data_IF_362010103279
#
_entry.id   IF_362010103279
#
_cell.length_a   1.000
_cell.length_b   1.000
_cell.length_c   1.000
_cell.angle_alpha   90.00
_cell.angle_beta   90.00
_cell.angle_gamma   90.00
#
_symmetry.space_group_name_H-M   'P 1'
#
loop_
_entity.id
_entity.type
_entity.pdbx_description
1 polymer ?
#
# COMPACT_ATOMS: atom_id res chain seq x y z
N UNK A 1 -10.08 20.02 -51.75
CA UNK A 1 -8.66 20.46 -50.62
C UNK A 1 -9.13 21.34 -49.36
N UNK A 2 -10.14 21.75 -49.20
CA UNK A 2 -10.95 22.31 -47.85
C UNK A 2 -11.16 21.45 -46.97
N UNK A 3 -11.87 20.59 -47.79
CA UNK A 3 -12.91 18.92 -47.29
C UNK A 3 -11.98 18.22 -46.89
N UNK A 4 -10.66 17.85 -47.22
CA UNK A 4 -9.65 17.16 -46.75
C UNK A 4 -8.86 17.45 -45.52
N UNK A 5 -8.72 19.19 -45.62
CA UNK A 5 -8.05 19.72 -44.63
C UNK A 5 -9.06 19.25 -43.38
N UNK A 6 -10.36 19.72 -43.37
CA UNK A 6 -11.11 19.79 -42.00
C UNK A 6 -10.85 18.60 -41.61
N UNK A 7 -10.59 17.18 -42.62
CA UNK A 7 -11.34 15.65 -42.11
C UNK A 7 -9.75 15.73 -40.70
N UNK A 8 -8.51 15.88 -41.71
CA UNK A 8 -7.02 15.66 -40.81
C UNK A 8 -7.24 16.48 -39.34
N UNK A 9 -7.70 17.72 -39.40
CA UNK A 9 -8.17 18.24 -38.00
C UNK A 9 -8.63 18.16 -37.29
N UNK A 10 -9.80 17.32 -37.65
CA UNK A 10 -10.94 16.38 -36.55
C UNK A 10 -10.15 15.34 -36.69
N UNK A 11 -9.84 14.45 -37.40
CA UNK A 11 -8.81 12.99 -36.72
C UNK A 11 -7.92 13.46 -35.86
N UNK A 12 -7.13 14.22 -36.01
CA UNK A 12 -6.10 14.96 -34.57
C UNK A 12 -6.49 15.19 -34.02
N UNK A 13 -7.63 16.13 -33.40
CA UNK A 13 -8.47 16.37 -32.39
C UNK A 13 -9.05 15.05 -31.90
N UNK A 14 -9.31 14.23 -32.85
CA UNK A 14 -10.55 13.32 -32.28
C UNK A 14 -9.01 12.34 -31.15
N UNK A 15 -7.74 12.09 -31.90
CA UNK A 15 -7.09 11.67 -31.78
C UNK A 15 -6.38 12.03 -30.28
N UNK A 16 -5.97 13.15 -30.33
CA UNK A 16 -5.64 13.70 -28.89
C UNK A 16 -6.85 13.48 -27.59
N UNK A 17 -8.06 13.57 -28.35
CA UNK A 17 -9.34 13.35 -27.02
C UNK A 17 -9.05 11.91 -26.59
N UNK A 18 -8.69 10.77 -27.31
CA UNK A 18 -8.61 9.32 -27.15
C UNK A 18 -7.27 9.35 -26.28
N UNK A 19 -6.20 9.71 -27.06
CA UNK A 19 -4.99 9.46 -25.83
C UNK A 19 -5.17 10.17 -24.35
N UNK A 20 -5.72 11.73 -24.80
CA UNK A 20 -5.86 12.09 -23.19
C UNK A 20 -7.13 11.50 -22.14
N UNK A 21 -8.22 10.95 -22.59
CA UNK A 21 -9.10 9.65 -22.46
C UNK A 21 -8.61 8.12 -21.56
N UNK A 22 -7.82 7.89 -22.83
CA UNK A 22 -7.38 6.74 -22.07
C UNK A 22 -6.28 6.88 -20.82
N UNK A 23 -5.23 8.25 -20.73
CA UNK A 23 -4.27 8.50 -19.88
C UNK A 23 -5.51 8.51 -18.42
N UNK A 24 -6.64 9.25 -18.91
CA UNK A 24 -6.89 9.56 -17.56
C UNK A 24 -7.62 8.25 -16.83
N UNK A 25 -8.08 7.46 -17.81
CA UNK A 25 -8.82 5.95 -17.23
C UNK A 25 -7.61 5.16 -16.56
N UNK A 26 -6.31 5.41 -17.41
CA UNK A 26 -4.76 4.62 -16.40
C UNK A 26 -4.59 5.31 -15.26
N UNK A 27 -5.03 6.60 -14.72
CA UNK A 27 -4.66 7.60 -13.57
C UNK A 27 -5.65 7.02 -13.04
N UNK A 28 -6.98 7.00 -13.04
CA UNK A 28 -8.37 6.56 -12.54
C UNK A 28 -7.63 5.45 -11.75
N UNK A 29 -7.32 3.90 -12.30
CA UNK A 29 -7.43 2.80 -12.01
C UNK A 29 -6.25 2.76 -11.14
N UNK A 30 -5.04 3.55 -11.44
CA UNK A 30 -3.68 3.51 -10.25
C UNK A 30 -4.40 4.40 -9.55
N UNK A 31 -5.09 5.40 -8.49
CA UNK A 31 -5.30 5.91 -7.73
C UNK A 31 -6.31 4.79 -6.88
N UNK A 32 -7.15 4.30 -7.96
CA UNK A 32 -8.18 3.07 -6.94
C UNK A 32 -7.54 2.49 -6.47
N UNK A 33 -6.49 1.67 -6.86
CA UNK A 33 -5.20 0.86 -6.70
C UNK A 33 -4.33 1.33 -5.37
N UNK A 34 -4.33 2.45 -5.45
CA UNK A 34 -3.75 3.21 -4.50
C UNK A 34 -4.50 3.74 -2.80
N UNK A 35 -6.00 3.57 -3.17
CA UNK A 35 -7.20 3.78 -2.45
C UNK A 35 -6.87 2.24 -1.77
N UNK A 36 -7.54 1.09 -2.45
CA UNK A 36 -7.71 -0.32 -1.72
C UNK A 36 -5.82 -0.63 -1.66
N UNK A 37 -4.90 -0.05 -1.46
CA UNK A 37 -3.90 -0.10 -0.60
C UNK A 37 -3.57 0.73 0.66
N UNK A 38 -4.85 1.59 1.11
CA UNK A 38 -4.76 2.40 2.18
C UNK A 38 -3.51 2.91 1.51
N UNK A 39 -2.82 4.01 0.75
CA UNK A 39 -1.99 5.06 0.09
C UNK A 39 -2.32 6.00 0.72
N UNK A 40 -3.58 6.24 0.19
CA UNK A 40 -4.77 7.69 0.03
C UNK A 40 -5.45 7.62 1.53
N UNK A 41 -5.24 8.82 2.67
CA UNK A 41 -5.83 9.07 3.84
C UNK A 41 -7.02 9.48 3.57
N UNK A 42 -8.10 8.74 3.91
CA UNK A 42 -9.54 9.84 3.75
C UNK A 42 -9.89 10.22 5.23
N UNK A 43 -9.79 11.43 5.30
CA UNK A 43 -9.90 11.94 6.62
C UNK A 43 -11.09 12.14 7.12
N UNK A 44 -11.92 12.12 6.56
CA UNK A 44 -13.62 11.93 6.89
C UNK A 44 -14.79 11.57 5.62
N UNK A 45 -16.08 11.02 6.20
CA UNK A 45 -17.19 10.97 5.22
C UNK A 45 -17.51 12.01 4.90
N UNK A 46 -18.30 12.39 3.57
CA UNK A 46 -19.32 13.66 3.32
C UNK A 46 -17.88 14.82 3.20
N UNK A 47 -16.20 14.27 2.42
CA UNK A 47 -15.04 14.90 2.23
C UNK A 47 -14.61 15.07 0.41
N UNK A 48 -14.27 16.21 0.06
CA UNK A 48 -14.08 16.97 -0.93
C UNK A 48 -12.26 16.54 -1.04
N UNK A 49 -11.75 15.49 -1.86
CA UNK A 49 -10.04 15.53 -1.94
C UNK A 49 -9.44 15.96 -3.58
N UNK A 50 -8.84 16.90 -2.89
CA UNK A 50 -8.23 16.99 -4.76
C UNK A 50 -6.64 17.48 -4.72
N UNK A 51 -6.15 16.52 -5.62
CA UNK A 51 -5.21 16.96 -5.88
C UNK A 51 -4.24 16.92 -7.04
N UNK A 52 -3.40 16.83 -7.50
CA UNK A 52 -2.39 16.96 -8.61
C UNK A 52 -1.93 15.53 -8.75
N UNK A 53 -1.32 14.90 -10.10
CA UNK A 53 -0.75 13.81 -10.29
C UNK A 53 1.12 14.32 -9.93
N UNK A 54 1.64 15.35 -9.93
CA UNK A 54 3.07 15.78 -9.62
C UNK A 54 3.35 15.99 -11.05
N UNK A 55 4.71 16.14 -11.38
CA UNK A 55 5.68 16.48 -12.19
C UNK A 55 5.18 15.37 -13.32
N UNK A 56 5.33 14.23 -13.30
CA UNK A 56 5.18 13.40 -14.33
C UNK A 56 3.57 13.38 -15.30
N UNK A 57 2.79 13.80 -14.80
CA UNK A 57 1.13 14.40 -15.62
C UNK A 57 0.83 15.70 -15.18
N UNK A 58 2.00 16.97 -15.07
CA UNK A 58 1.48 18.08 -14.55
C UNK A 58 0.00 18.74 -15.45
N UNK A 59 -0.34 18.22 -16.17
CA UNK A 59 -1.45 18.40 -16.75
C UNK A 59 -2.93 17.93 -16.29
N UNK A 60 -2.46 17.16 -15.43
CA UNK A 60 -3.69 16.03 -15.04
C UNK A 60 -3.61 16.29 -13.13
N UNK A 61 -5.21 16.65 -12.71
CA UNK A 61 -5.84 16.39 -11.72
C UNK A 61 -6.58 15.56 -11.17
N UNK A 62 -6.87 15.11 -9.67
CA UNK A 62 -7.81 14.26 -9.67
C UNK A 62 -8.69 15.20 -8.49
N UNK A 63 -9.99 14.55 -7.97
CA UNK A 63 -11.43 14.88 -6.98
C UNK A 63 -11.80 13.69 -6.63
N UNK A 64 -11.46 13.53 -5.61
CA UNK A 64 -12.18 12.42 -4.72
C UNK A 64 -13.38 12.95 -3.69
N UNK A 65 -14.58 12.22 -4.21
CA UNK A 65 -15.81 12.87 -3.81
C UNK A 65 -16.46 11.20 -2.47
N UNK A 66 -16.37 11.88 -1.76
CA UNK A 66 -17.11 10.65 -0.46
C UNK A 66 -18.05 10.94 -0.06
N UNK A 67 -19.01 9.81 -0.48
CA UNK A 67 -20.77 10.32 0.20
C UNK A 67 -21.12 8.79 0.50
N UNK A 68 -21.76 9.37 1.65
CA UNK A 68 -22.54 7.95 2.37
C UNK A 68 -24.04 7.36 1.66
N UNK A 69 -23.34 6.36 1.78
CA UNK A 69 -24.60 5.45 0.33
C UNK A 69 -25.74 4.54 1.26
N UNK A 70 -26.76 4.62 0.92
CA UNK A 70 -28.10 3.92 1.38
C UNK A 70 -27.72 2.25 1.79
N UNK A 71 -26.39 1.55 1.69
CA UNK A 71 -26.42 0.82 2.43
C UNK A 71 -25.38 1.46 3.79
N UNK A 72 -26.72 0.23 4.68
CA UNK A 72 -25.39 0.49 6.36
C UNK A 72 -23.98 -0.02 5.95
N UNK A 73 -22.95 0.91 6.44
CA UNK A 73 -21.35 0.11 6.37
C UNK A 73 -21.18 0.66 5.28
N UNK A 74 -21.81 1.08 4.22
CA UNK A 74 -20.77 1.59 2.76
C UNK A 74 -21.00 2.95 2.29
N UNK A 75 -19.86 3.36 1.73
CA UNK A 75 -20.00 5.00 0.81
C UNK A 75 -19.88 4.69 -0.57
N UNK A 76 -20.29 5.79 -1.37
CA UNK A 76 -19.88 5.72 -2.11
C UNK A 76 -18.81 6.73 -3.11
N UNK A 77 -17.95 6.35 -3.27
CA UNK A 77 -17.28 7.34 -4.10
C UNK A 77 -16.87 7.32 -5.57
N UNK A 78 -16.86 8.96 -5.81
CA UNK A 78 -16.89 9.33 -6.87
C UNK A 78 -15.24 10.08 -7.46
N UNK A 79 -14.61 9.14 -8.20
CA UNK A 79 -13.05 9.89 -8.40
C UNK A 79 -13.66 10.37 -10.15
N UNK A 80 -12.96 11.39 -9.98
CA UNK A 80 -12.94 12.82 -10.60
C UNK A 80 -11.90 12.79 -11.43
N UNK A 81 -11.03 12.71 -13.23
CA UNK A 81 -10.06 12.57 -13.28
C UNK A 81 -9.97 14.41 -13.93
N UNK A 82 -9.40 15.46 -13.54
CA UNK A 82 -9.47 16.97 -14.35
C UNK A 82 -8.17 16.42 -15.11
N UNK A 83 -8.42 17.39 -15.88
CA UNK A 83 -7.49 17.60 -17.02
C UNK A 83 -7.22 19.29 -17.60
N UNK A 84 -5.89 19.95 -17.27
CA UNK A 84 -5.83 21.39 -17.49
C UNK A 84 -4.52 21.70 -18.33
N UNK A 85 -4.38 21.78 -19.15
CA UNK A 85 -3.17 22.35 -19.75
C UNK A 85 -2.81 23.39 -19.50
N UNK A 86 -1.34 23.45 -19.04
CA UNK A 86 -0.70 24.06 -18.23
C UNK A 86 0.31 25.50 -19.06
N UNK A 87 0.46 26.20 -19.42
CA UNK A 87 1.64 27.32 -19.94
C UNK A 87 2.41 27.29 -18.81
N UNK A 88 3.27 26.25 -18.50
CA UNK A 88 4.60 26.25 -17.91
C UNK A 88 5.31 25.52 -17.26
N UNK A 89 5.95 25.48 -16.37
CA UNK A 89 6.65 24.47 -15.90
C UNK A 89 5.88 24.29 -14.30
N UNK A 90 6.06 22.98 -14.05
CA UNK A 90 5.20 22.12 -13.07
C UNK A 90 5.57 22.87 -11.84
N UNK A 91 4.27 23.01 -10.96
CA UNK A 91 4.69 23.63 -9.74
C UNK A 91 3.45 22.80 -8.57
N UNK A 92 3.92 22.48 -7.52
CA UNK A 92 2.67 21.43 -6.52
C UNK A 92 2.26 22.97 -6.23
N UNK A 93 0.66 22.18 -5.53
CA UNK A 93 -0.35 22.80 -5.12
C UNK A 93 -0.23 24.29 -6.37
N UNK A 94 -0.55 23.87 -7.41
CA UNK A 94 -0.45 25.12 -8.50
C UNK A 94 -2.21 24.39 -9.59
N UNK A 95 -2.52 23.53 -9.42
CA UNK A 95 -3.37 23.43 -10.14
C UNK A 95 -4.71 23.51 -9.95
N UNK A 96 -5.38 24.09 -10.94
CA UNK A 96 -6.60 24.73 -10.61
C UNK A 96 -8.09 23.17 -11.14
N UNK A 97 -8.04 23.15 -9.83
CA UNK A 97 -9.24 21.84 -9.90
C UNK A 97 -10.91 22.79 -10.29
N UNK A 98 -11.21 24.05 -10.00
CA UNK A 98 -12.13 24.51 -10.24
C UNK A 98 -12.65 24.82 -11.98
N UNK A 99 -11.57 25.23 -12.49
CA UNK A 99 -11.46 25.00 -14.09
C UNK A 99 -11.34 24.41 -14.90
N UNK A 100 -10.60 23.28 -14.65
CA UNK A 100 -10.08 21.71 -15.39
C UNK A 100 -11.51 21.31 -15.64
N UNK A 101 -10.90 20.50 -17.19
CA UNK A 101 -11.80 20.14 -17.71
C UNK A 101 -12.26 18.56 -16.92
N UNK A 102 -13.37 17.93 -16.34
CA UNK A 102 -13.49 16.47 -15.92
C UNK A 102 -13.53 15.29 -17.33
N UNK A 103 -12.26 14.78 -17.33
CA UNK A 103 -12.13 13.75 -18.54
C UNK A 103 -12.50 12.39 -18.66
N UNK A 104 -12.24 12.04 -16.52
CA UNK A 104 -12.92 10.67 -16.90
C UNK A 104 -13.66 10.92 -15.48
N UNK A 105 -14.60 10.20 -15.26
CA UNK A 105 -15.05 9.95 -13.64
C UNK A 105 -15.62 7.64 -13.37
N UNK A 106 -15.52 7.55 -12.23
CA UNK A 106 -15.61 6.19 -11.92
C UNK A 106 -16.51 6.44 -10.89
N UNK A 107 -17.28 5.76 -10.31
CA UNK A 107 -18.49 5.54 -9.17
C UNK A 107 -17.39 4.05 -8.69
N UNK A 108 -17.37 4.12 -7.39
CA UNK A 108 -17.05 2.66 -6.74
C UNK A 108 -18.06 2.79 -5.17
N UNK A 109 -18.23 1.24 -5.10
CA UNK A 109 -19.00 1.41 -3.58
C UNK A 109 -17.67 0.71 -3.15
N UNK A 110 -18.19 1.10 -1.78
CA UNK A 110 -16.43 0.63 -0.73
C UNK A 110 -17.37 0.64 0.23
N UNK A 111 -16.34 0.18 1.35
CA UNK A 111 -16.94 -0.37 2.88
C UNK A 111 -16.34 0.25 3.47
N UNK A 112 -15.75 0.90 4.82
CA UNK A 112 -14.86 1.64 5.62
C UNK A 112 -13.81 0.60 6.11
N UNK A 113 -12.24 0.78 6.17
CA UNK A 113 -11.55 0.38 6.63
C UNK A 113 -12.13 -0.74 7.84
N UNK A 114 -12.26 -1.89 7.66
CA UNK A 114 -12.08 -2.32 9.02
C UNK A 114 -11.29 -2.86 9.86
N UNK A 115 -11.19 -2.67 11.03
CA UNK A 115 -9.40 -3.32 11.70
C UNK A 115 -10.15 -4.24 12.12
N UNK A 116 -8.60 -5.33 11.62
CA UNK A 116 -8.60 -6.65 12.26
C UNK A 116 -8.85 -7.03 13.70
N UNK A 117 -9.86 -7.85 13.36
CA UNK A 117 -10.27 -8.96 15.00
C UNK A 117 -9.29 -9.90 15.29
N UNK A 118 -7.82 -10.49 15.84
CA UNK A 118 -7.51 -11.30 15.79
C UNK A 118 -7.85 -12.76 16.06
N UNK A 119 -9.08 -12.40 17.24
CA UNK A 119 -9.91 -13.44 17.56
C UNK A 119 -10.90 -13.86 16.77
N UNK A 120 -11.74 -13.08 16.56
CA UNK A 120 -12.81 -13.45 15.02
C UNK A 120 -12.07 -13.91 13.71
N UNK A 121 -11.27 -13.63 12.99
CA UNK A 121 -10.81 -13.26 11.69
C UNK A 121 -9.41 -14.62 11.94
N UNK A 122 -8.88 -14.55 12.71
CA UNK A 122 -7.49 -15.71 12.63
C UNK A 122 -8.08 -16.51 13.86
N UNK A 123 -8.78 -16.62 14.82
CA UNK A 123 -9.59 -18.17 15.41
C UNK A 123 -8.42 -18.11 16.72
N UNK A 124 -7.97 -16.91 17.29
CA UNK A 124 -6.74 -16.89 18.21
C UNK A 124 -7.93 -16.79 19.53
N UNK A 125 -6.85 -17.74 21.09
CA UNK A 125 -7.58 -17.68 21.82
C UNK A 125 -7.05 -16.51 22.81
N UNK A 126 -8.23 -15.97 23.74
CA UNK A 126 -7.99 -14.93 24.64
C UNK A 126 -6.26 -15.62 25.26
N UNK A 127 -5.94 -16.10 25.57
CA UNK A 127 -4.36 -16.76 26.36
C UNK A 127 -4.10 -16.49 24.86
N UNK A 128 -3.74 -16.80 23.71
CA UNK A 128 -2.72 -16.55 22.80
C UNK A 128 -2.88 -15.15 22.57
N UNK A 129 -3.81 -14.56 22.56
CA UNK A 129 -3.81 -13.18 22.68
C UNK A 129 -3.15 -11.96 23.76
N UNK A 130 -3.16 -12.51 24.77
CA UNK A 130 -2.38 -11.94 25.66
C UNK A 130 -1.17 -12.43 26.14
N UNK A 131 -0.86 -13.89 25.38
CA UNK A 131 0.39 -14.18 24.96
C UNK A 131 1.47 -13.40 24.10
N UNK A 132 0.47 -12.87 22.94
CA UNK A 132 1.62 -12.38 21.79
C UNK A 132 1.35 -10.77 22.16
N UNK A 133 0.29 -10.11 23.00
CA UNK A 133 0.39 -8.97 23.29
C UNK A 133 1.59 -8.37 24.69
N UNK A 134 1.85 -9.61 25.35
CA UNK A 134 3.16 -9.57 26.16
C UNK A 134 4.25 -9.58 25.21
N UNK A 135 4.62 -10.24 24.46
CA UNK A 135 5.30 -10.37 23.36
C UNK A 135 5.86 -9.35 22.61
N UNK A 136 5.03 -8.59 22.26
CA UNK A 136 4.77 -7.13 21.40
C UNK A 136 4.96 -5.52 21.95
N UNK A 137 4.76 -6.08 23.73
CA UNK A 137 5.18 -4.82 24.33
C UNK A 137 6.88 -5.28 24.47
N UNK A 138 6.97 -6.41 24.90
CA UNK A 138 8.42 -6.85 25.23
C UNK A 138 9.50 -6.62 24.07
N UNK A 139 8.96 -5.90 22.96
CA UNK A 139 9.98 -5.75 21.74
C UNK A 139 9.98 -4.57 21.84
N UNK A 140 8.98 -3.53 22.64
CA UNK A 140 8.53 -1.96 22.43
C UNK A 140 7.70 -1.62 21.14
N UNK A 141 7.18 -2.44 20.63
CA UNK A 141 5.48 -2.01 19.98
C UNK A 141 5.14 -1.97 21.43
N UNK A 142 4.05 -0.81 22.04
CA UNK A 142 3.13 -0.63 23.10
C UNK A 142 1.73 -0.48 22.61
N UNK A 143 1.11 -1.01 23.17
CA UNK A 143 -0.22 -0.93 23.18
C UNK A 143 -1.32 -1.06 21.61
N UNK A 144 -0.77 -2.22 21.26
CA UNK A 144 -1.63 -3.07 20.08
C UNK A 144 -2.92 -3.52 20.49
N UNK A 145 -3.74 -3.16 19.93
CA UNK A 145 -4.66 -3.90 20.48
C UNK A 145 -5.61 -4.76 19.57
N UNK A 146 -5.03 -6.08 19.33
CA UNK A 146 -5.46 -7.25 18.71
C UNK A 146 -6.64 -7.08 18.55
N UNK A 147 -7.73 -6.82 19.13
CA UNK A 147 -9.08 -7.17 19.01
C UNK A 147 -9.64 -5.94 18.10
N UNK A 148 -9.08 -4.69 17.85
CA UNK A 148 -9.26 -3.92 16.76
C UNK A 148 -8.06 -3.30 16.44
N UNK A 149 -7.12 -3.98 15.42
CA UNK A 149 -5.90 -4.05 15.36
C UNK A 149 -6.20 -3.20 13.84
N UNK A 150 -5.35 -2.02 13.88
CA UNK A 150 -5.22 -0.68 12.31
C UNK A 150 -4.28 -1.43 11.75
N UNK A 151 -3.63 -1.89 10.27
CA UNK A 151 -3.05 -2.19 9.74
C UNK A 151 -2.12 -0.78 9.21
N UNK A 152 -2.52 0.24 9.41
CA UNK A 152 -1.72 1.68 9.57
C UNK A 152 -0.70 1.69 10.01
N UNK A 153 -1.09 1.03 11.55
CA UNK A 153 -0.12 1.38 12.95
C UNK A 153 1.28 1.11 11.99
N UNK A 154 1.65 -0.21 10.90
CA UNK A 154 2.65 -0.34 10.77
C UNK A 154 3.39 0.53 9.93
N UNK A 155 2.77 2.05 9.75
CA UNK A 155 3.30 2.52 8.94
C UNK A 155 3.92 3.77 10.22
N UNK A 156 3.87 4.15 11.48
CA UNK A 156 4.33 4.33 12.32
C UNK A 156 5.65 3.84 13.28
N UNK A 157 5.30 2.84 12.87
CA UNK A 157 6.61 1.81 13.63
C UNK A 157 7.78 1.59 12.88
N UNK A 158 9.24 1.91 13.48
CA UNK A 158 10.09 2.49 12.46
C UNK A 158 10.16 0.52 12.14
N UNK A 159 10.95 0.56 11.10
CA UNK A 159 11.57 -0.81 10.20
C UNK A 159 12.16 -1.99 10.87
N UNK A 160 13.03 -1.27 12.36
CA UNK A 160 13.91 -2.07 12.90
C UNK A 160 13.27 -2.72 14.05
N UNK A 161 11.67 -2.06 14.46
CA UNK A 161 10.70 -3.28 15.13
C UNK A 161 9.84 -3.60 14.30
N UNK A 162 9.41 -3.42 13.51
CA UNK A 162 8.50 -4.22 12.49
C UNK A 162 9.35 -5.57 12.35
N UNK A 163 10.52 -5.24 11.43
CA UNK A 163 11.69 -6.90 11.52
C UNK A 163 11.51 -7.49 12.74
N UNK A 164 11.65 -7.42 14.02
CA UNK A 164 11.68 -7.95 15.24
C UNK A 164 10.33 -8.35 15.52
N UNK A 165 9.44 -7.68 15.34
CA UNK A 165 8.10 -8.39 15.73
C UNK A 165 7.37 -9.36 14.63
N UNK A 166 7.89 -9.29 13.41
CA UNK A 166 7.36 -10.02 12.07
C UNK A 166 7.62 -11.69 12.69
N UNK A 167 8.66 -11.98 13.42
CA UNK A 167 8.41 -13.61 13.59
C UNK A 167 7.25 -13.62 14.71
N UNK A 168 7.03 -13.33 15.55
CA UNK A 168 5.75 -13.16 16.65
C UNK A 168 5.04 -13.18 16.27
N UNK A 169 4.79 -12.25 15.44
CA UNK A 169 3.10 -12.46 14.48
C UNK A 169 2.86 -13.08 13.28
N UNK A 170 3.63 -13.35 12.87
CA UNK A 170 3.87 -15.09 11.95
C UNK A 170 3.24 -15.82 12.58
N UNK A 171 4.47 -16.29 13.80
CA UNK A 171 4.13 -17.29 14.31
C UNK A 171 2.48 -17.28 14.93
N UNK A 172 2.43 -16.76 15.48
CA UNK A 172 0.62 -16.39 16.26
C UNK A 172 -0.06 -16.42 14.65
N UNK A 173 0.31 -16.08 13.56
CA UNK A 173 -0.80 -15.79 12.70
C UNK A 173 -0.59 -17.61 11.87
N UNK A 174 0.16 -18.75 12.40
CA UNK A 174 0.61 -19.58 12.02
C UNK A 174 1.27 -19.92 10.40
N UNK A 175 2.00 -18.88 10.08
CA UNK A 175 2.37 -18.42 8.58
C UNK A 175 3.88 -18.62 8.91
N UNK A 176 4.58 -19.80 8.08
CA UNK A 176 5.67 -19.55 7.74
C UNK A 176 6.81 -18.75 6.99
N UNK A 177 7.55 -17.95 7.39
CA UNK A 177 8.38 -17.09 7.09
C UNK A 177 8.49 -17.45 5.40
N UNK A 178 8.75 -18.90 5.10
CA UNK A 178 9.28 -19.23 3.86
C UNK A 178 7.90 -19.12 2.98
N UNK A 179 7.04 -19.09 3.24
CA UNK A 179 5.65 -18.86 2.41
C UNK A 179 5.74 -17.27 2.17
N UNK A 180 6.31 -16.41 2.42
CA UNK A 180 6.44 -15.03 3.18
C UNK A 180 7.45 -14.57 1.62
N UNK A 181 8.67 -15.48 1.41
CA UNK A 181 9.71 -15.49 0.71
C UNK A 181 9.32 -15.13 -1.03
N UNK A 182 8.04 -15.86 -1.08
CA UNK A 182 7.37 -15.80 -2.05
C UNK A 182 7.00 -14.82 -2.48
N UNK A 183 6.65 -13.62 -1.75
CA UNK A 183 5.77 -12.59 -2.07
C UNK A 183 6.59 -11.00 -1.95
N UNK A 184 7.59 -11.13 -0.85
CA UNK A 184 8.41 -10.38 -0.42
C UNK A 184 9.49 -9.72 -2.04
N UNK A 185 9.50 -8.71 -1.91
CA UNK A 185 10.59 -7.79 -2.61
C UNK A 185 11.76 -8.87 -2.26
N UNK A 186 12.99 -8.67 -3.34
CA UNK A 186 14.44 -9.00 -3.22
C UNK A 186 14.60 -8.33 -2.15
N UNK A 187 14.97 -6.84 -2.37
CA UNK A 187 15.49 -6.21 -1.51
C UNK A 187 15.40 -6.13 0.03
N UNK A 188 13.76 -6.51 0.19
CA UNK A 188 13.34 -6.56 1.90
C UNK A 188 14.03 -8.25 1.88
N UNK A 189 13.83 -8.92 1.22
CA UNK A 189 14.54 -10.61 1.36
C UNK A 189 15.87 -10.37 2.01
N UNK A 190 17.11 -9.68 0.85
CA UNK A 190 17.84 -9.42 1.53
C UNK A 190 18.74 -8.61 2.67
N UNK A 191 17.44 -7.59 3.36
CA UNK A 191 17.78 -7.04 4.64
C UNK A 191 17.03 -8.12 5.97
N UNK A 192 16.51 -9.23 5.97
CA UNK A 192 16.07 -9.84 6.70
C UNK A 192 16.96 -11.06 6.63
N UNK A 193 17.71 -11.52 5.59
CA UNK A 193 18.96 -12.42 5.28
C UNK A 193 19.84 -11.60 6.25
N UNK A 194 20.19 -10.27 6.46
CA UNK A 194 21.66 -9.74 6.67
C UNK A 194 20.94 -9.60 8.53
N UNK A 195 19.69 -9.28 8.63
CA UNK A 195 18.91 -9.63 9.87
C UNK A 195 19.18 -10.89 10.79
N UNK A 196 19.52 -11.67 9.90
CA UNK A 196 19.75 -13.22 10.82
C UNK A 196 18.14 -14.01 10.85
N UNK A 197 17.90 -13.55 10.40
CA UNK A 197 16.10 -13.91 10.34
C UNK A 197 15.76 -14.79 10.00
N UNK A 198 16.42 -14.45 8.42
CA UNK A 198 16.24 -16.00 7.63
C UNK A 198 17.43 -16.43 7.63
N UNK A 199 17.35 -18.06 8.19
CA UNK A 199 18.76 -18.79 7.69
C UNK A 199 18.44 -19.05 6.69
N UNK A 200 20.09 -19.32 6.01
CA UNK A 200 19.93 -19.79 4.76
C UNK A 200 19.97 -21.35 4.55
N UNK A 201 19.19 -21.89 4.16
CA UNK A 201 19.11 -23.54 4.26
C UNK A 201 20.95 -23.99 3.79
N UNK A 202 21.72 -24.25 4.15
CA UNK A 202 22.91 -24.37 4.35
C UNK A 202 23.70 -24.24 4.96
N UNK A 203 23.73 -23.66 5.79
CA UNK A 203 24.68 -22.64 7.03
C UNK A 203 25.27 -23.57 7.76
N UNK A 204 24.78 -25.15 8.07
CA UNK A 204 24.88 -25.92 8.84
C UNK A 204 26.62 -26.40 8.90
N UNK A 205 26.93 -25.47 10.47
CA UNK A 205 27.43 -26.04 11.27
C UNK A 205 29.07 -27.69 10.90
N UNK A 206 29.64 -27.04 10.72
CA UNK A 206 31.34 -27.26 10.58
C UNK A 206 31.83 -27.04 11.84
N UNK A 207 31.40 -27.67 13.09
CA UNK A 207 31.82 -28.13 14.74
C UNK A 207 33.32 -28.99 13.92
N UNK A 208 34.27 -27.93 14.05
CA UNK A 208 35.80 -28.31 14.07
C UNK A 208 35.44 -29.03 15.02
N UNK A 209 35.99 -30.39 15.06
CA UNK A 209 36.36 -31.69 15.84
C UNK A 209 38.06 -31.66 15.67
N UNK A 210 38.73 -30.79 16.75
CA UNK A 210 39.91 -30.54 16.63
C UNK A 210 40.18 -31.73 17.99
N UNK A 211 40.48 -33.11 17.40
CA UNK A 211 40.68 -33.93 18.67
C UNK A 211 41.81 -34.08 19.31
N UNK A 212 41.54 -33.66 20.63
CA UNK A 212 43.02 -33.17 21.99
C UNK A 212 43.59 -34.80 21.88
N UNK A 213 44.97 -34.83 21.12
CA UNK A 213 45.70 -35.61 21.87
C UNK A 213 46.63 -35.76 22.99
N UNK A 214 46.26 -36.45 23.99
CA UNK A 214 47.71 -36.40 24.92
C UNK A 214 47.48 -37.70 26.18
N UNK A 215 47.92 -38.20 26.17
CA UNK A 215 48.26 -38.97 27.47
C UNK A 215 48.95 -40.27 26.81
N UNK A 216 50.18 -39.60 26.86
CA UNK A 216 51.21 -40.47 27.69
C UNK A 216 51.14 -42.15 28.49
N UNK A 217 52.20 -43.04 27.81
CA UNK A 217 52.59 -44.32 28.50
C UNK A 217 53.85 -44.17 29.92
N UNK A 218 53.57 -44.70 30.41
CA UNK A 218 54.57 -45.10 31.67
C UNK A 218 55.97 -46.20 31.07
#
# INVERSE_FOLDING_TARGET
>A
LAVLGAQVQQAQSDVLSMQRRMRAMMLAEQLLAELDMGLVDLESVDEVEEQDFGPRYPDFGWRLITEPSAIDNMFVQELQILYLPREGAYRENEFDHDNAEIVYTVHTLRSPPKPIDFATDFGLQEEDLTDLNDQLDELGIPDLDLTSFDPRFFQQVDFEELIKAAPVLLDALGLDIRQLTTLLPPDLLKQLQESGLLDTPGGGDQTDDSGDASGAQP
#
